data_IF_366485352721
#
_entry.id   IF_366485352721
#
_cell.length_a   1.000
_cell.length_b   1.000
_cell.length_c   1.000
_cell.angle_alpha   90.00
_cell.angle_beta   90.00
_cell.angle_gamma   90.00
#
_symmetry.space_group_name_H-M   'P 1'
#
loop_
_entity.id
_entity.type
_entity.pdbx_description
1 polymer ?
#
# COMPACT_ATOMS: atom_id res chain seq x y z
N UNK A 1 1.14 -3.55 17.23
CA UNK A 1 2.46 -3.67 16.08
C UNK A 1 3.14 -4.71 16.39
N UNK A 2 4.07 -4.56 18.09
CA UNK A 2 5.44 -5.60 18.76
C UNK A 2 4.85 -6.87 18.31
N UNK A 3 3.57 -7.64 18.54
CA UNK A 3 3.17 -9.13 18.04
C UNK A 3 3.67 -9.33 16.79
N UNK A 4 2.83 -8.32 15.87
CA UNK A 4 2.71 -8.31 14.33
C UNK A 4 4.69 -8.30 13.54
N UNK A 5 5.53 -7.44 14.54
CA UNK A 5 6.97 -7.86 14.15
C UNK A 5 7.63 -8.68 14.31
N UNK A 6 7.51 -9.63 15.96
CA UNK A 6 7.50 -10.79 16.00
C UNK A 6 7.16 -12.28 15.25
N UNK A 7 5.80 -11.95 14.50
CA UNK A 7 5.31 -12.65 14.01
C UNK A 7 5.86 -13.12 12.13
N UNK A 8 6.18 -11.61 12.20
CA UNK A 8 7.02 -11.04 10.94
C UNK A 8 8.07 -11.91 10.95
N UNK A 9 9.26 -11.62 12.07
CA UNK A 9 10.56 -12.35 12.15
C UNK A 9 10.85 -14.03 12.44
N UNK A 10 9.36 -14.27 12.91
CA UNK A 10 9.16 -15.83 12.61
C UNK A 10 8.89 -16.18 11.30
N UNK A 11 8.48 -15.67 10.53
CA UNK A 11 7.56 -16.35 9.44
C UNK A 11 8.97 -15.61 7.87
N UNK A 12 9.73 -15.33 8.70
CA UNK A 12 10.56 -14.46 7.79
C UNK A 12 10.03 -12.81 6.99
N UNK A 13 9.09 -12.78 7.34
CA UNK A 13 8.54 -11.54 6.78
C UNK A 13 9.20 -10.33 6.40
N UNK A 14 9.73 -9.58 5.45
CA UNK A 14 10.25 -8.39 5.31
C UNK A 14 9.99 -7.31 6.17
N UNK A 15 8.63 -6.71 5.79
CA UNK A 15 7.42 -6.06 6.16
C UNK A 15 6.38 -6.03 6.60
N UNK A 16 6.04 -5.10 7.62
CA UNK A 16 4.48 -5.12 8.23
C UNK A 16 3.98 -3.97 7.82
N UNK A 17 3.11 -3.97 7.02
CA UNK A 17 2.10 -3.00 6.57
C UNK A 17 0.53 -2.85 7.81
N UNK A 18 0.46 -1.32 7.90
CA UNK A 18 -0.43 -1.04 8.73
C UNK A 18 -0.91 0.32 8.66
N UNK A 19 -2.51 0.56 8.90
CA UNK A 19 -3.10 1.58 8.72
C UNK A 19 -2.56 3.39 9.54
N UNK A 20 -2.30 4.04 9.37
CA UNK A 20 -2.78 5.20 10.09
C UNK A 20 -3.71 5.14 11.16
N UNK A 21 -3.89 5.63 12.13
CA UNK A 21 -5.00 5.60 13.02
C UNK A 21 -6.27 6.54 12.66
N UNK A 22 -7.81 6.18 12.68
CA UNK A 22 -8.72 6.66 12.65
C UNK A 22 -8.92 7.56 13.30
N UNK A 23 -9.03 8.72 12.92
CA UNK A 23 -9.32 10.06 13.81
C UNK A 23 -11.01 10.07 14.37
N UNK A 24 -11.75 9.64 13.31
CA UNK A 24 -13.43 9.34 12.89
C UNK A 24 -13.52 8.18 14.16
N UNK A 25 -12.92 7.31 14.60
CA UNK A 25 -12.68 6.19 15.11
C UNK A 25 -12.45 6.48 16.73
N UNK A 26 -11.91 7.57 16.89
CA UNK A 26 -11.28 7.91 18.16
C UNK A 26 -10.14 7.51 18.67
N UNK A 27 -9.56 7.31 17.53
CA UNK A 27 -7.65 6.48 17.68
C UNK A 27 -6.36 7.19 18.06
N UNK A 28 -6.89 8.49 19.02
CA UNK A 28 -5.77 9.13 19.99
C UNK A 28 -4.88 8.68 19.99
N UNK A 29 -4.90 7.80 21.18
CA UNK A 29 -4.16 6.90 21.73
C UNK A 29 -2.75 6.23 20.91
N UNK A 30 -3.63 5.54 20.00
CA UNK A 30 -2.75 4.90 18.47
C UNK A 30 -1.55 6.58 18.10
N UNK A 31 -2.78 7.28 17.66
CA UNK A 31 -1.78 8.92 17.29
C UNK A 31 -0.78 9.05 18.12
N UNK A 32 -1.24 8.75 19.31
CA UNK A 32 0.28 9.34 20.31
C UNK A 32 0.98 9.11 20.47
N UNK A 33 0.99 7.63 20.30
CA UNK A 33 1.88 6.45 20.53
C UNK A 33 3.06 6.65 19.08
N UNK A 34 2.37 6.54 18.51
CA UNK A 34 3.42 6.89 16.86
C UNK A 34 3.90 8.60 16.52
N UNK A 35 3.52 9.30 17.33
CA UNK A 35 4.13 10.71 17.46
C UNK A 35 5.27 10.09 18.25
N UNK A 36 5.34 9.31 19.63
CA UNK A 36 6.44 9.15 20.53
C UNK A 36 7.61 8.54 19.91
N UNK A 37 7.02 7.49 19.31
CA UNK A 37 8.29 6.60 18.31
C UNK A 37 9.24 7.56 17.40
N UNK A 38 10.53 7.48 17.99
CA UNK A 38 11.64 8.60 17.43
C UNK A 38 11.95 7.84 16.32
N UNK A 39 11.85 6.26 16.03
CA UNK A 39 12.57 5.76 14.78
C UNK A 39 12.18 4.29 15.37
N UNK A 40 11.36 4.13 13.95
CA UNK A 40 10.16 2.92 13.86
C UNK A 40 11.55 1.39 12.71
N UNK A 41 12.77 2.23 12.59
CA UNK A 41 13.77 0.99 12.49
C UNK A 41 14.21 0.68 13.48
N UNK A 42 14.56 1.28 14.84
CA UNK A 42 15.15 0.93 16.19
C UNK A 42 14.13 0.42 16.67
N UNK A 43 13.03 0.83 16.67
CA UNK A 43 11.61 -0.24 17.65
C UNK A 43 11.44 -1.70 17.24
N UNK A 44 11.89 -1.79 15.99
CA UNK A 44 12.13 -3.48 15.54
C UNK A 44 13.30 -4.09 15.28
N UNK A 45 14.20 -3.43 15.57
CA UNK A 45 15.66 -4.01 15.89
C UNK A 45 16.40 -3.96 14.65
N UNK A 46 15.66 -3.09 13.92
CA UNK A 46 16.22 -2.93 11.95
C UNK A 46 16.03 -4.44 11.46
N UNK A 47 15.22 -5.52 12.16
CA UNK A 47 14.71 -6.63 11.37
C UNK A 47 14.27 -6.83 10.97
N UNK A 48 12.89 -5.89 11.03
CA UNK A 48 11.56 -5.92 10.08
C UNK A 48 11.52 -4.34 9.33
N UNK A 49 10.81 -3.92 8.63
CA UNK A 49 10.67 -2.67 7.99
C UNK A 49 9.07 -2.49 8.50
N UNK A 50 8.65 -1.12 9.07
CA UNK A 50 7.48 -1.13 9.53
C UNK A 50 6.99 -0.07 8.61
N UNK A 51 5.78 -0.30 7.57
CA UNK A 51 5.24 0.37 6.53
C UNK A 51 3.85 1.21 6.87
N UNK A 52 3.55 2.17 6.86
CA UNK A 52 2.22 2.83 6.84
C UNK A 52 2.12 3.23 5.62
N UNK A 53 0.43 2.39 5.33
CA UNK A 53 -0.42 2.66 4.08
C UNK A 53 -0.62 4.45 3.88
N UNK A 54 -0.72 4.55 2.70
CA UNK A 54 -1.96 5.70 2.76
C UNK A 54 -3.38 5.08 2.17
N UNK A 55 -4.18 5.89 2.91
CA UNK A 55 -5.74 5.75 2.78
C UNK A 55 -6.24 6.55 1.75
N UNK A 56 -7.44 5.68 1.85
CA UNK A 56 -8.28 6.32 0.70
C UNK A 56 -9.20 7.43 1.39
N UNK A 57 -9.90 8.69 0.24
CA UNK A 57 -10.45 9.17 0.42
C UNK A 57 -12.02 8.54 0.61
N UNK A 58 -12.73 8.57 1.84
CA UNK A 58 -14.19 7.41 2.43
C UNK A 58 -15.01 8.18 0.96
N UNK A 59 -14.80 9.32 0.45
CA UNK A 59 -15.69 10.22 -0.37
C UNK A 59 -14.91 10.93 -0.83
N UNK A 60 -15.67 12.20 -1.83
CA UNK A 60 -14.75 12.77 -2.61
C UNK A 60 -14.11 13.59 -1.92
N UNK A 61 -14.09 13.93 -0.71
CA UNK A 61 -13.35 15.12 0.02
C UNK A 61 -12.76 14.85 1.24
N UNK A 62 -13.35 13.61 1.58
CA UNK A 62 -12.99 13.38 3.25
C UNK A 62 -12.15 11.87 3.58
N UNK A 63 -11.40 11.55 4.55
CA UNK A 63 -10.98 11.13 4.72
C UNK A 63 -10.86 10.81 6.59
N UNK A 64 -11.48 10.08 7.25
CA UNK A 64 -11.63 9.80 8.59
C UNK A 64 -10.24 8.96 9.29
N UNK A 65 -9.32 9.37 8.40
CA UNK A 65 -7.68 8.72 8.84
C UNK A 65 -6.77 9.87 8.95
N UNK A 66 -5.77 9.71 10.02
CA UNK A 66 -4.84 11.09 10.20
C UNK A 66 -3.89 10.70 8.92
N UNK A 67 -3.02 11.77 8.59
CA UNK A 67 -2.39 11.99 7.66
C UNK A 67 -2.98 11.64 6.36
N UNK A 68 -4.47 12.08 6.53
CA UNK A 68 -5.16 12.22 4.79
C UNK A 68 -4.44 12.78 3.98
N UNK A 69 -3.42 13.83 3.74
CA UNK A 69 -2.68 14.14 3.15
C UNK A 69 -1.19 13.37 2.28
N UNK A 70 -1.28 12.60 1.64
CA UNK A 70 -0.51 11.55 1.20
C UNK A 70 1.50 12.19 1.55
N UNK A 71 1.48 13.57 1.00
CA UNK A 71 2.88 13.93 1.22
C UNK A 71 3.13 14.66 2.60
N UNK A 72 1.81 15.07 3.56
CA UNK A 72 2.27 14.86 4.98
C UNK A 72 2.63 13.43 5.58
N UNK A 73 1.69 12.19 5.19
CA UNK A 73 2.38 11.07 5.68
C UNK A 73 4.13 10.83 4.92
N UNK A 74 4.00 11.07 4.06
CA UNK A 74 5.60 11.17 3.07
C UNK A 74 6.82 11.66 4.06
N UNK A 75 5.86 12.56 4.56
CA UNK A 75 6.88 13.57 5.11
C UNK A 75 7.48 13.34 6.83
N UNK A 76 6.17 12.28 7.45
CA UNK A 76 6.04 11.87 8.62
C UNK A 76 7.08 10.83 8.58
N UNK A 77 7.13 9.76 7.54
CA UNK A 77 7.37 8.42 7.40
C UNK A 77 8.98 9.27 7.33
N UNK A 78 9.65 9.71 6.19
CA UNK A 78 10.99 10.21 6.19
C UNK A 78 11.54 10.28 7.60
N UNK A 79 10.95 11.47 8.22
CA UNK A 79 11.40 11.70 9.35
C UNK A 79 11.55 10.75 10.29
N UNK A 80 10.78 9.72 10.42
CA UNK A 80 10.53 8.65 11.72
C UNK A 80 11.47 7.38 11.30
N UNK A 81 12.16 7.50 9.93
CA UNK A 81 12.65 6.00 9.62
C UNK A 81 11.66 4.86 9.30
N UNK A 82 10.24 5.25 8.84
CA UNK A 82 9.40 4.43 8.64
C UNK A 82 9.12 4.47 7.60
N UNK A 83 8.46 3.36 6.78
CA UNK A 83 8.35 2.87 5.52
C UNK A 83 6.96 3.42 5.08
N UNK A 84 6.46 3.48 3.44
CA UNK A 84 5.49 3.64 2.86
C UNK A 84 5.14 2.66 1.82
N UNK A 85 3.46 1.66 2.44
CA UNK A 85 2.98 1.36 1.45
C UNK A 85 1.80 2.31 0.51
N UNK A 86 2.44 2.32 -0.87
CA UNK A 86 1.68 2.70 -1.78
C UNK A 86 0.10 2.19 -2.44
N UNK A 87 -1.10 2.58 -1.84
CA UNK A 87 -2.34 1.56 -2.66
C UNK A 87 -2.58 2.29 -3.57
N UNK A 88 -2.54 1.81 -5.04
CA UNK A 88 -3.61 2.48 -6.29
C UNK A 88 -4.71 2.80 -6.58
N UNK A 89 -5.17 1.88 -5.46
CA UNK A 89 -7.20 2.49 -5.52
C UNK A 89 -7.16 3.56 -4.49
N UNK A 90 -6.32 3.58 -3.40
CA UNK A 90 -6.71 4.54 -2.39
C UNK A 90 -6.20 6.17 -2.89
N UNK A 91 -4.88 6.12 -4.15
CA UNK A 91 -4.45 7.02 -5.15
C UNK A 91 -6.00 7.35 -5.41
N UNK A 92 -6.61 6.06 -6.66
CA UNK A 92 -7.69 6.70 -7.15
C UNK A 92 -8.73 7.44 -6.86
N UNK A 93 -8.96 7.08 -5.57
CA UNK A 93 -10.07 8.21 -5.39
C UNK A 93 -9.76 9.22 -4.57
N UNK A 94 -8.28 10.21 -4.84
CA UNK A 94 -7.83 11.29 -5.27
C UNK A 94 -8.14 11.67 -6.57
N UNK A 95 -7.49 10.77 -7.40
CA UNK A 95 -7.11 11.53 -8.69
C UNK A 95 -6.95 10.25 -9.86
N UNK A 96 -7.90 9.96 -10.79
CA UNK A 96 -7.79 8.80 -11.99
C UNK A 96 -6.45 8.55 -12.43
N UNK A 97 -6.05 9.90 -12.95
CA UNK A 97 -4.48 10.31 -13.25
C UNK A 97 -3.02 9.75 -12.15
N UNK A 98 -3.44 8.51 -11.66
CA UNK A 98 -2.11 7.90 -10.95
C UNK A 98 -0.90 7.79 -11.02
N UNK A 99 -0.26 8.05 -12.30
CA UNK A 99 0.85 7.98 -12.72
C UNK A 99 1.74 9.27 -11.79
N UNK A 100 1.25 10.26 -12.44
CA UNK A 100 1.84 11.88 -11.46
C UNK A 100 1.63 11.94 -9.79
N UNK A 101 0.49 11.47 -9.93
CA UNK A 101 0.34 11.25 -8.27
C UNK A 101 1.34 10.35 -7.55
N UNK A 102 1.49 9.29 -8.04
CA UNK A 102 2.18 8.32 -7.69
C UNK A 102 3.75 8.38 -7.67
N UNK A 103 4.39 9.52 -8.59
CA UNK A 103 5.48 9.80 -8.94
C UNK A 103 5.84 11.50 -8.12
N UNK A 104 4.77 11.82 -7.71
CA UNK A 104 4.99 12.89 -6.74
C UNK A 104 5.26 12.16 -5.12
N UNK A 105 4.63 11.13 -4.70
CA UNK A 105 5.01 10.14 -3.56
C UNK A 105 5.74 9.92 -4.03
N UNK A 106 6.48 9.17 -4.72
CA UNK A 106 7.75 7.97 -4.70
C UNK A 106 9.08 8.49 -4.51
N UNK A 107 9.46 7.88 -3.19
CA UNK A 107 10.92 7.75 -3.10
C UNK A 107 11.66 6.26 -2.79
N UNK A 108 12.42 6.38 -3.84
CA UNK A 108 13.26 4.41 -3.87
C UNK A 108 13.16 3.74 -2.75
N UNK A 109 13.83 4.63 -1.58
CA UNK A 109 14.60 4.35 -0.73
C UNK A 109 12.86 4.06 0.92
N UNK A 110 11.61 4.80 0.73
CA UNK A 110 10.55 4.95 1.17
C UNK A 110 9.89 3.65 1.16
N UNK A 111 9.65 3.91 -0.69
CA UNK A 111 8.31 3.31 -0.47
C UNK A 111 8.34 1.78 -0.81
N UNK A 112 8.33 0.64 0.62
CA UNK A 112 8.80 -0.52 0.53
C UNK A 112 7.46 -1.43 -0.13
N UNK A 113 6.11 -1.25 -0.63
CA UNK A 113 5.53 -1.74 -0.78
C UNK A 113 4.31 -1.16 -1.59
N UNK A 114 3.93 -1.87 -2.76
CA UNK A 114 2.80 -1.26 -3.27
C UNK A 114 1.38 -2.24 -3.56
N UNK A 115 0.42 -1.83 -3.11
CA UNK A 115 -0.87 -2.74 -2.98
C UNK A 115 -1.30 -2.28 -4.31
N UNK A 116 -1.63 -3.38 -5.04
CA UNK A 116 -1.83 -3.39 -6.37
C UNK A 116 -3.21 -3.90 -6.50
N UNK A 117 -4.06 -3.29 -7.14
CA UNK A 117 -5.64 -3.66 -8.01
C UNK A 117 -6.18 -2.96 -8.44
N UNK A 118 -7.18 -2.93 -9.23
CA UNK A 118 -8.01 -1.79 -10.27
C UNK A 118 -9.00 -1.22 -9.45
N UNK A 119 -9.15 -0.03 -10.19
CA UNK A 119 -10.25 0.96 -9.61
C UNK A 119 -11.63 1.27 -10.41
N UNK A 120 -12.65 0.94 -9.79
CA UNK A 120 -14.05 1.58 -10.43
C UNK A 120 -14.52 2.94 -9.97
N UNK A 121 -15.50 3.52 -10.83
CA UNK A 121 -15.90 4.51 -10.18
C UNK A 121 -16.39 4.72 -8.74
N UNK A 122 -16.79 3.73 -8.21
CA UNK A 122 -17.01 3.72 -6.56
C UNK A 122 -16.22 2.38 -5.82
N UNK A 123 -15.59 1.40 -6.85
CA UNK A 123 -15.31 0.46 -5.75
C UNK A 123 -13.91 0.44 -5.88
N UNK A 124 -13.27 -0.02 -5.08
CA UNK A 124 -11.89 0.10 -4.41
C UNK A 124 -11.38 -1.54 -4.57
N UNK A 125 -9.98 -1.95 -4.87
CA UNK A 125 -9.44 -3.39 -4.88
C UNK A 125 -10.48 -4.36 -5.79
N UNK A 126 -10.74 -3.48 -6.77
CA UNK A 126 -10.98 -4.75 -7.96
C UNK A 126 -9.69 -5.48 -8.70
N UNK A 127 -10.46 -6.79 -9.19
CA UNK A 127 -9.41 -7.23 -9.95
C UNK A 127 -8.61 -6.41 -11.57
N UNK A 128 -7.37 -6.47 -11.26
CA UNK A 128 -6.84 -5.76 -12.48
C UNK A 128 -7.18 -6.07 -13.62
N UNK A 129 -7.51 -4.87 -14.15
CA UNK A 129 -8.40 -5.41 -16.00
C UNK A 129 -9.91 -5.36 -15.79
N UNK A 130 -10.31 -5.39 -14.19
CA UNK A 130 -11.93 -4.66 -14.30
C UNK A 130 -12.26 -3.08 -14.20
N UNK A 131 -11.27 -2.49 -13.81
CA UNK A 131 -11.37 -1.34 -13.64
C UNK A 131 -11.00 0.34 -14.70
N UNK A 132 -10.24 1.07 -14.65
CA UNK A 132 -10.10 2.21 -14.84
C UNK A 132 -8.96 2.47 -15.09
N UNK A 133 -7.85 1.89 -14.00
CA UNK A 133 -6.72 2.30 -13.55
C UNK A 133 -5.94 2.12 -15.17
N UNK A 134 -4.78 3.25 -15.20
CA UNK A 134 -3.84 2.46 -16.40
C UNK A 134 -2.64 1.40 -15.84
N UNK A 135 -2.89 -0.05 -15.79
CA UNK A 135 -2.46 -0.71 -15.14
C UNK A 135 -1.11 -0.92 -15.76
N UNK A 136 -1.00 -1.63 -16.71
CA UNK A 136 0.10 -1.72 -17.48
C UNK A 136 1.01 -0.89 -18.49
N UNK A 137 0.57 0.47 -18.02
CA UNK A 137 1.67 1.53 -18.12
C UNK A 137 2.26 1.95 -17.16
N UNK A 138 1.29 1.62 -15.66
CA UNK A 138 1.83 1.56 -14.51
C UNK A 138 3.20 0.66 -13.64
N UNK A 139 2.88 -0.39 -14.41
CA UNK A 139 3.80 -1.46 -14.28
C UNK A 139 5.45 -0.77 -15.14
N UNK A 140 4.93 -0.80 -16.32
CA UNK A 140 6.10 -0.33 -17.20
C UNK A 140 6.98 0.60 -16.61
N UNK A 141 6.15 1.56 -16.02
CA UNK A 141 6.78 2.62 -14.72
C UNK A 141 7.50 2.08 -13.94
N UNK A 142 7.07 1.19 -13.16
CA UNK A 142 7.84 0.81 -11.63
C UNK A 142 9.13 -0.20 -12.78
N UNK A 143 9.16 -0.40 -14.17
CA UNK A 143 10.20 -1.22 -14.06
C UNK A 143 11.10 -0.35 -14.51
N UNK A 144 10.80 0.94 -15.61
CA UNK A 144 11.78 1.74 -15.61
C UNK A 144 12.43 2.66 -14.36
N UNK A 145 11.39 2.60 -13.16
CA UNK A 145 12.39 3.09 -12.35
C UNK A 145 13.26 2.06 -11.39
N UNK A 146 13.05 0.86 -12.17
CA UNK A 146 13.68 -0.36 -11.18
C UNK A 146 13.32 -0.62 -9.69
N UNK A 147 12.15 -0.47 -9.65
CA UNK A 147 11.39 -1.06 -8.46
C UNK A 147 11.82 -1.89 -7.55
N UNK A 148 12.42 -1.91 -6.13
CA UNK A 148 13.07 -2.88 -5.40
C UNK A 148 12.03 -3.42 -4.41
N UNK A 149 11.04 -2.74 -4.14
CA UNK A 149 9.95 -2.66 -2.99
C UNK A 149 9.30 -4.08 -3.26
N UNK A 150 7.97 -4.36 -2.45
CA UNK A 150 7.04 -5.40 -3.03
C UNK A 150 5.95 -5.27 -3.70
N UNK A 151 5.22 -5.75 -4.40
CA UNK A 151 4.73 -4.89 -5.38
C UNK A 151 3.27 -6.64 -5.26
N UNK A 152 1.87 -5.87 -3.97
CA UNK A 152 1.15 -7.27 -3.17
C UNK A 152 -0.24 -6.91 -4.04
N UNK A 153 -0.71 -8.14 -4.37
CA UNK A 153 -2.52 -8.24 -5.15
C UNK A 153 -3.00 -8.07 -4.55
N UNK A 154 -3.68 -6.49 -3.41
CA UNK A 154 -4.83 -6.75 -2.59
C UNK A 154 -6.33 -6.45 -3.30
N UNK A 155 -7.41 -7.01 -2.69
CA UNK A 155 -8.63 -7.86 -3.67
C UNK A 155 -9.79 -7.34 -2.58
N UNK A 156 -10.66 -7.00 -3.20
CA UNK A 156 -11.64 -7.39 -2.37
C UNK A 156 -12.47 -8.82 -2.29
N UNK A 157 -12.58 -9.40 -1.35
CA UNK A 157 -12.96 -10.94 -1.86
C UNK A 157 -14.07 -11.18 -2.73
N UNK A 158 -14.87 -10.28 -3.18
CA UNK A 158 -16.28 -10.34 -3.87
C UNK A 158 -15.60 -10.14 -5.51
N UNK A 159 -13.88 -10.15 -5.43
CA UNK A 159 -13.83 -9.88 -7.07
C UNK A 159 -12.73 -11.67 -7.12
N UNK A 160 -13.05 -12.15 -6.39
CA UNK A 160 -12.49 -13.58 -6.69
C UNK A 160 -13.73 -14.88 -6.76
N UNK A 161 -13.49 -15.83 -7.60
CA UNK A 161 -14.34 -17.24 -7.84
C UNK A 161 -14.74 -17.44 -6.62
N UNK A 162 -16.22 -18.16 -6.42
CA UNK A 162 -16.03 -19.00 -5.28
C UNK A 162 -15.22 -20.26 -4.83
N UNK A 163 -14.81 -21.06 -6.54
CA UNK A 163 -13.96 -21.85 -6.11
C UNK A 163 -12.55 -21.58 -6.16
N UNK A 164 -11.78 -22.35 -5.25
CA UNK A 164 -10.36 -22.21 -4.99
C UNK A 164 -9.58 -22.57 -6.08
N UNK A 165 -9.93 -23.87 -6.89
CA UNK A 165 -9.14 -23.84 -8.30
C UNK A 165 -9.31 -22.55 -9.14
N UNK A 166 -10.15 -22.14 -9.11
CA UNK A 166 -10.09 -20.78 -10.30
C UNK A 166 -9.49 -19.68 -9.24
N UNK A 167 -9.52 -19.40 -7.87
CA UNK A 167 -8.93 -18.56 -7.43
C UNK A 167 -7.92 -18.95 -7.49
N UNK A 168 -7.23 -19.64 -7.52
CA UNK A 168 -5.38 -20.20 -7.92
C UNK A 168 -4.74 -19.77 -9.18
N UNK A 169 -5.83 -19.97 -10.10
CA UNK A 169 -5.70 -20.19 -11.20
C UNK A 169 -5.67 -18.47 -11.95
N UNK A 170 -6.65 -17.76 -11.53
CA UNK A 170 -6.66 -16.39 -11.89
C UNK A 170 -5.33 -15.85 -11.32
N UNK A 171 -5.09 -15.76 -10.10
CA UNK A 171 -3.80 -14.98 -8.93
C UNK A 171 -2.91 -15.39 -10.03
N UNK A 172 -2.87 -17.15 -10.00
CA UNK A 172 -1.30 -17.20 -10.82
C UNK A 172 -1.37 -16.66 -12.27
N UNK A 173 -2.05 -16.32 -13.10
CA UNK A 173 -2.39 -16.25 -14.23
C UNK A 173 -2.10 -14.58 -13.96
N UNK A 174 -2.25 -13.44 -13.20
CA UNK A 174 -2.27 -12.42 -12.51
C UNK A 174 -0.68 -11.80 -12.32
N UNK A 175 -0.26 -13.02 -11.68
CA UNK A 175 1.26 -12.98 -11.31
C UNK A 175 2.02 -12.79 -12.41
N UNK A 176 1.67 -14.09 -13.22
CA UNK A 176 2.91 -14.47 -14.32
C UNK A 176 2.55 -13.36 -15.19
N UNK A 177 1.55 -12.49 -15.96
CA UNK A 177 1.58 -11.21 -16.33
C UNK A 177 1.87 -10.09 -15.42
N UNK A 178 2.29 -9.61 -14.24
CA UNK A 178 3.13 -8.65 -13.86
C UNK A 178 4.47 -9.35 -14.21
N UNK A 179 4.80 -10.42 -13.66
CA UNK A 179 6.30 -10.71 -13.78
C UNK A 179 6.65 -10.48 -16.01
N UNK A 180 5.82 -10.88 -16.46
CA UNK A 180 6.17 -10.47 -17.99
C UNK A 180 6.30 -8.93 -18.04
N UNK A 181 4.94 -8.37 -17.22
CA UNK A 181 5.48 -7.07 -17.92
C UNK A 181 6.80 -6.10 -16.84
N UNK A 182 7.05 -6.62 -15.89
CA UNK A 182 8.03 -6.43 -14.92
C UNK A 182 9.72 -6.68 -14.69
N UNK A 183 10.28 -7.81 -15.77
CA UNK A 183 10.86 -8.37 -16.17
C UNK A 183 11.24 -7.63 -17.49
#
# INVERSE_FOLDING_TARGET
LKRAVTWARLLGARVVTFHPPRWSSFEFLFWFWLNWIKDFAEETGRAVHLSMEIMPLENRTFSGYFWNNPQSLVKFAKKKNLRITLDITHMATRTTDIIPFFLSLYEPDLVENIHFSDFGPTEQHRFPGRGVLPITRFLNLLKRLNYQGLLTVELTPSELPNSRGEVISQLKALTDFIKEVMR
#
